data_IF_394027035965
#
_entry.id   IF_394027035965
#
_cell.length_a   1.000
_cell.length_b   1.000
_cell.length_c   1.000
_cell.angle_alpha   90.00
_cell.angle_beta   90.00
_cell.angle_gamma   90.00
#
_symmetry.space_group_name_H-M   'P 1'
#
loop_
_entity.id
_entity.type
_entity.pdbx_description
1 polymer ?
#
# COMPACT_ATOMS: atom_id res chain seq x y z
N UNK A 1 20.03 21.33 -2.82
CA UNK A 1 18.90 21.97 -3.02
C UNK A 1 18.58 22.30 -1.39
N UNK A 2 17.61 21.29 -1.15
CA UNK A 2 17.31 21.10 0.16
C UNK A 2 17.73 21.95 1.62
N UNK A 3 19.05 21.45 1.90
CA UNK A 3 19.61 22.18 2.83
C UNK A 3 20.25 23.80 2.60
N UNK A 4 20.35 24.24 0.71
CA UNK A 4 20.24 25.80 1.07
C UNK A 4 19.03 26.59 1.11
N UNK A 5 17.83 25.74 1.36
CA UNK A 5 16.94 27.00 1.53
C UNK A 5 16.29 26.51 3.12
N UNK A 6 16.87 25.47 4.16
CA UNK A 6 16.94 25.94 5.10
C UNK A 6 17.93 27.11 5.95
N UNK A 7 18.81 27.55 5.23
CA UNK A 7 20.27 28.20 5.52
C UNK A 7 19.70 29.88 4.83
N UNK A 8 19.56 29.85 3.43
CA UNK A 8 19.27 30.95 2.76
C UNK A 8 17.74 31.47 3.64
N UNK A 9 17.24 30.88 3.75
CA UNK A 9 15.57 31.65 4.02
C UNK A 9 15.58 32.83 5.19
N UNK A 10 14.92 34.09 5.16
CA UNK A 10 15.19 34.81 6.04
C UNK A 10 13.75 35.03 6.58
N UNK A 11 12.83 34.02 6.61
CA UNK A 11 11.50 33.99 7.21
C UNK A 11 11.69 32.31 7.89
N UNK A 12 11.22 32.49 9.20
CA UNK A 12 11.02 31.16 9.77
C UNK A 12 10.05 30.00 9.31
N UNK A 13 9.05 30.43 8.21
CA UNK A 13 8.49 29.61 7.36
C UNK A 13 9.33 28.55 6.46
N UNK A 14 10.38 29.47 5.64
CA UNK A 14 11.19 28.94 4.93
C UNK A 14 12.16 28.40 5.22
N UNK A 15 12.69 28.72 6.66
CA UNK A 15 14.32 27.67 7.28
C UNK A 15 13.50 26.49 7.47
N UNK A 16 11.96 26.06 8.24
CA UNK A 16 11.62 24.99 8.18
C UNK A 16 10.84 23.80 7.22
N UNK A 17 10.84 24.88 6.42
CA UNK A 17 9.89 24.37 5.24
C UNK A 17 10.53 23.25 4.42
N UNK A 18 11.84 23.02 4.37
CA UNK A 18 12.45 21.74 4.09
C UNK A 18 12.41 20.63 4.87
N UNK A 19 12.32 20.71 5.85
CA UNK A 19 12.72 19.88 7.37
C UNK A 19 11.99 18.41 7.26
N UNK A 20 10.74 18.74 6.56
CA UNK A 20 9.98 17.30 5.88
C UNK A 20 10.78 16.21 4.96
N UNK A 21 11.39 17.04 4.06
CA UNK A 21 12.11 15.99 3.20
C UNK A 21 13.42 15.49 3.94
N UNK A 22 13.91 16.76 3.86
CA UNK A 22 15.97 16.05 5.26
C UNK A 22 15.38 15.48 6.46
N UNK A 23 14.26 15.45 6.68
CA UNK A 23 14.34 14.55 7.98
C UNK A 23 13.72 13.33 7.39
N UNK A 24 13.15 12.95 6.52
CA UNK A 24 12.78 11.95 6.13
C UNK A 24 13.75 11.21 5.30
N UNK A 25 14.45 11.54 4.26
CA UNK A 25 15.64 11.48 4.13
C UNK A 25 16.87 11.20 4.87
N UNK A 26 16.78 11.86 6.31
CA UNK A 26 17.78 11.48 7.14
C UNK A 26 17.22 9.75 7.87
N UNK A 27 15.77 9.51 8.42
CA UNK A 27 15.36 8.65 8.73
C UNK A 27 14.88 7.17 8.37
N UNK A 28 14.70 7.24 7.01
CA UNK A 28 13.96 6.78 6.02
C UNK A 28 14.03 6.35 5.16
N UNK A 29 15.31 6.46 4.61
CA UNK A 29 16.23 6.62 3.28
C UNK A 29 16.17 5.25 2.70
N UNK A 30 16.32 4.24 3.36
CA UNK A 30 15.63 2.18 3.51
C UNK A 30 14.56 2.33 2.82
N UNK A 31 13.35 2.99 3.33
CA UNK A 31 11.95 2.97 2.96
C UNK A 31 11.74 3.67 1.19
N UNK A 32 12.67 4.77 1.49
CA UNK A 32 12.68 5.39 -0.11
C UNK A 32 13.31 4.53 -0.92
N UNK A 33 14.21 3.85 -0.59
CA UNK A 33 15.25 3.07 -1.80
C UNK A 33 14.61 1.38 -2.07
N UNK A 34 13.80 1.32 -1.21
CA UNK A 34 13.13 0.18 -1.10
C UNK A 34 12.00 -0.17 -2.19
N UNK A 35 11.42 1.31 -2.22
CA UNK A 35 10.19 2.04 -2.90
C UNK A 35 10.58 2.27 -4.25
N UNK A 36 12.06 2.83 -4.57
CA UNK A 36 12.76 3.02 -6.14
C UNK A 36 12.81 1.64 -6.78
N UNK A 37 13.31 0.28 -5.62
CA UNK A 37 13.35 -0.76 -6.16
C UNK A 37 12.25 -1.79 -6.52
N UNK A 38 11.17 -0.96 -6.22
CA UNK A 38 9.93 -1.60 -6.31
C UNK A 38 9.26 -2.03 -5.26
N UNK A 39 9.46 -2.11 -4.32
CA UNK A 39 9.05 -2.58 -2.82
C UNK A 39 8.07 -1.68 -1.72
N UNK A 40 7.18 -1.59 -0.88
CA UNK A 40 6.84 -1.08 -0.46
C UNK A 40 7.37 -1.61 1.56
N UNK A 41 7.99 -1.61 1.78
CA UNK A 41 8.02 -1.80 3.41
C UNK A 41 6.96 -1.39 4.39
N UNK A 42 6.52 -0.37 4.80
CA UNK A 42 5.46 0.22 5.06
C UNK A 42 4.02 -0.53 4.50
N UNK A 43 4.15 -1.12 3.37
CA UNK A 43 2.74 -1.66 2.87
C UNK A 43 1.62 -0.80 3.02
N UNK A 44 2.03 0.79 2.51
CA UNK A 44 0.52 1.96 2.05
C UNK A 44 0.61 2.30 0.81
N UNK A 45 1.44 1.74 -0.25
CA UNK A 45 1.50 2.14 -1.39
C UNK A 45 0.46 1.31 -2.20
N UNK A 46 -0.29 1.30 -2.72
CA UNK A 46 -1.44 0.35 -3.56
C UNK A 46 -1.14 -0.24 -4.80
N UNK A 47 0.15 0.07 -5.42
CA UNK A 47 1.16 -0.03 -6.40
C UNK A 47 2.04 -1.12 -5.86
N UNK A 48 2.06 -1.20 -4.55
CA UNK A 48 3.27 -2.60 -4.48
C UNK A 48 2.43 -3.18 -2.83
N UNK A 49 1.32 -3.36 -2.94
CA UNK A 49 0.59 -4.17 -2.07
C UNK A 49 -0.16 -5.32 -2.88
N UNK A 50 -0.79 -6.23 -2.39
CA UNK A 50 -1.77 -7.40 -2.55
C UNK A 50 -2.34 -7.91 -1.52
N UNK A 51 -3.63 -8.19 -1.65
CA UNK A 51 -4.32 -8.68 -0.41
C UNK A 51 -4.41 -10.39 -0.50
N UNK A 52 -4.53 -11.39 0.67
CA UNK A 52 -4.41 -12.43 0.63
C UNK A 52 -5.28 -13.07 1.38
N UNK A 53 -5.94 -14.15 1.50
CA UNK A 53 -6.08 -14.99 2.41
C UNK A 53 -5.99 -15.94 3.13
N UNK A 54 -5.59 -16.09 4.46
CA UNK A 54 -4.81 -17.26 5.49
C UNK A 54 -5.95 -18.14 5.57
N UNK A 55 -5.69 -19.13 6.14
CA UNK A 55 -6.38 -20.15 7.05
C UNK A 55 -7.43 -20.00 7.98
N UNK A 56 -7.26 -19.00 9.05
CA UNK A 56 -8.17 -18.60 10.22
C UNK A 56 -9.42 -17.64 9.19
N UNK A 57 -9.54 -17.94 7.82
CA UNK A 57 -10.72 -17.57 7.07
C UNK A 57 -11.98 -18.49 7.67
N UNK A 58 -12.97 -18.08 8.56
CA UNK A 58 -14.12 -18.71 8.83
C UNK A 58 -14.81 -18.92 7.59
N UNK A 59 -14.55 -18.71 6.17
CA UNK A 59 -16.04 -18.62 5.41
C UNK A 59 -17.38 -17.86 5.49
N UNK A 60 -17.25 -16.50 6.18
CA UNK A 60 -18.30 -15.99 6.60
C UNK A 60 -19.01 -15.19 5.18
N UNK A 61 -18.22 -15.15 4.15
CA UNK A 61 -18.71 -14.39 2.63
C UNK A 61 -18.60 -12.85 2.94
N UNK A 62 -18.37 -11.96 4.17
CA UNK A 62 -18.32 -10.68 4.39
C UNK A 62 -17.65 -9.52 3.49
N UNK A 63 -16.52 -10.37 3.03
CA UNK A 63 -14.99 -9.88 2.35
C UNK A 63 -15.43 -9.84 0.95
N UNK A 64 -16.27 -10.75 0.38
CA UNK A 64 -16.87 -11.18 -1.08
C UNK A 64 -17.59 -10.03 -0.96
N UNK A 65 -19.07 -9.63 0.04
CA UNK A 65 -19.75 -8.54 -0.65
C UNK A 65 -19.13 -7.42 -0.21
N UNK A 66 -18.16 -6.90 0.26
CA UNK A 66 -17.44 -5.85 0.66
C UNK A 66 -16.72 -5.22 -0.73
N UNK A 67 -16.61 -6.01 -1.60
CA UNK A 67 -15.54 -5.76 -2.81
C UNK A 67 -16.14 -5.68 -3.99
N UNK A 68 -15.44 -4.10 -4.10
CA UNK A 68 -16.63 -3.77 -5.15
C UNK A 68 -15.90 -4.15 -6.95
N UNK A 69 -15.61 -4.77 -6.96
CA UNK A 69 -14.88 -5.32 -8.36
C UNK A 69 -14.83 -7.00 -8.43
N UNK A 70 -15.74 -7.37 -7.47
CA UNK A 70 -16.37 -9.17 -7.22
C UNK A 70 -14.91 -9.91 -7.85
N UNK A 71 -13.55 -9.38 -6.70
CA UNK A 71 -12.54 -10.05 -6.96
C UNK A 71 -12.42 -11.04 -5.85
N UNK A 72 -13.60 -11.45 -5.13
CA UNK A 72 -13.54 -12.43 -4.41
C UNK A 72 -14.98 -13.26 -4.83
N UNK A 73 -14.97 -14.41 -4.73
CA UNK A 73 -16.34 -14.99 -4.90
C UNK A 73 -17.07 -15.41 -3.68
N UNK A 74 -18.18 -15.31 -3.48
CA UNK A 74 -19.09 -15.56 -2.45
C UNK A 74 -19.39 -16.88 -2.34
N UNK A 75 -18.35 -17.87 -1.67
CA UNK A 75 -18.80 -19.09 -1.64
C UNK A 75 -18.78 -19.59 -0.14
N UNK A 76 -20.06 -19.50 0.21
CA UNK A 76 -20.00 -19.70 2.12
C UNK A 76 -19.32 -21.08 2.77
N UNK A 77 -18.86 -20.87 3.71
CA UNK A 77 -18.25 -21.92 4.33
C UNK A 77 -16.92 -22.66 3.93
N UNK A 78 -16.68 -22.19 3.02
CA UNK A 78 -15.01 -22.24 2.55
C UNK A 78 -14.55 -20.91 2.57
N UNK A 79 -13.07 -21.13 2.88
CA UNK A 79 -11.51 -20.65 2.59
C UNK A 79 -11.96 -19.71 1.47
N UNK A 80 -11.85 -18.05 1.10
CA UNK A 80 -12.64 -17.22 0.21
C UNK A 80 -10.87 -16.64 -0.41
N UNK A 81 -10.65 -16.89 -1.76
CA UNK A 81 -9.60 -16.71 -2.17
C UNK A 81 -9.54 -15.48 -2.87
N UNK A 82 -8.62 -14.07 -3.32
CA UNK A 82 -8.69 -12.82 -4.31
C UNK A 82 -8.43 -13.04 -5.61
N UNK A 83 -8.70 -12.86 -6.20
CA UNK A 83 -8.53 -13.03 -7.41
C UNK A 83 -7.57 -11.68 -7.70
N UNK A 84 -6.38 -11.83 -8.21
CA UNK A 84 -5.30 -10.39 -8.09
C UNK A 84 -5.47 -10.00 -9.31
N UNK A 85 -6.31 -10.15 -10.73
CA UNK A 85 -6.50 -9.85 -11.89
C UNK A 85 -7.63 -8.49 -11.82
N UNK A 86 -8.57 -9.12 -11.05
CA UNK A 86 -9.76 -7.95 -10.71
C UNK A 86 -9.38 -7.27 -9.17
N UNK A 87 -8.69 -7.49 -8.53
CA UNK A 87 -8.23 -6.70 -6.96
C UNK A 87 -7.85 -5.65 -7.62
N UNK A 88 -8.20 -4.26 -6.62
CA UNK A 88 -8.18 -2.92 -7.02
C UNK A 88 -6.88 -2.10 -5.84
N UNK A 89 -6.82 -2.90 -5.10
CA UNK A 89 -6.42 -2.96 -3.59
C UNK A 89 -6.95 -2.07 -2.92
N UNK A 90 -8.34 -1.63 -3.11
CA UNK A 90 -9.01 -1.10 -2.22
C UNK A 90 -9.62 -1.38 -0.50
N UNK A 91 -8.51 -1.94 0.51
CA UNK A 91 -8.98 -1.99 1.23
C UNK A 91 -10.41 -2.83 1.86
N UNK A 92 -11.19 -2.84 1.51
CA UNK A 92 -12.65 -3.20 2.15
C UNK A 92 -12.79 -4.31 2.76
N UNK A 93 -12.17 -5.21 1.21
CA UNK A 93 -12.28 -6.55 2.28
C UNK A 93 -11.19 -7.00 3.46
N UNK A 94 -10.65 -6.10 4.29
CA UNK A 94 -9.41 -6.57 5.25
C UNK A 94 -10.17 -5.87 5.92
N UNK A 95 -10.84 -4.74 5.83
CA UNK A 95 -11.97 -4.16 7.11
C UNK A 95 -12.89 -4.41 7.14
N UNK A 96 -13.23 -5.12 6.33
CA UNK A 96 -14.50 -6.21 6.76
C UNK A 96 -15.02 -7.52 7.35
N UNK A 97 -13.30 -8.16 7.63
CA UNK A 97 -13.23 -9.54 7.92
C UNK A 97 -13.15 -9.81 9.94
N UNK A 98 -13.93 -10.01 10.16
CA UNK A 98 -14.30 -10.20 11.60
C UNK A 98 -13.32 -10.87 12.47
N UNK A 99 -12.45 -11.28 12.01
CA UNK A 99 -11.27 -12.77 12.15
C UNK A 99 -9.34 -12.04 11.36
N UNK A 100 -9.69 -11.09 11.21
CA UNK A 100 -8.29 -10.68 10.32
C UNK A 100 -7.81 -11.37 9.74
N UNK A 101 -8.42 -12.07 9.29
CA UNK A 101 -7.68 -13.57 7.76
C UNK A 101 -7.24 -12.76 6.91
N UNK A 102 -7.57 -11.31 6.45
CA UNK A 102 -7.48 -10.98 5.75
C UNK A 102 -5.69 -10.17 5.50
N UNK A 103 -4.62 -10.44 5.01
CA UNK A 103 -3.11 -10.09 4.85
C UNK A 103 -2.68 -9.21 3.70
N UNK A 104 -1.74 -8.31 4.23
CA UNK A 104 -1.51 -7.17 3.36
C UNK A 104 -0.06 -7.87 2.85
N UNK A 105 0.30 -8.00 2.10
CA UNK A 105 1.37 -8.39 1.39
C UNK A 105 2.19 -7.41 0.72
N UNK A 106 3.91 -7.63 0.61
CA UNK A 106 4.05 -6.92 -0.63
C UNK A 106 3.66 -7.82 -2.08
N UNK A 107 3.44 -7.21 -3.04
CA UNK A 107 3.69 -7.42 -4.12
C UNK A 107 4.95 -8.37 -4.72
N UNK A 108 5.02 -9.08 -5.34
CA UNK A 108 6.67 -9.48 -5.98
C UNK A 108 7.15 -8.12 -7.01
N UNK A 109 8.31 -8.14 -6.97
CA UNK A 109 8.62 -7.22 -8.04
C UNK A 109 8.28 -7.76 -9.48
N UNK A 110 8.41 -8.65 -9.68
CA UNK A 110 7.86 -9.20 -11.22
C UNK A 110 6.51 -8.81 -11.97
N UNK A 111 5.82 -8.24 -10.62
CA UNK A 111 4.38 -7.95 -10.96
C UNK A 111 3.91 -6.52 -10.97
N UNK A 112 4.99 -5.82 -9.95
CA UNK A 112 4.91 -4.66 -10.35
C UNK A 112 5.03 -3.99 -11.86
N UNK A 113 4.20 -4.11 -12.75
CA UNK A 113 3.65 -3.31 -13.67
C UNK A 113 4.71 -1.56 -13.81
N UNK A 114 5.70 -1.73 -14.94
CA UNK A 114 5.87 0.40 -14.79
C UNK A 114 4.63 0.73 -14.50
N UNK A 115 4.73 1.55 -13.16
CA UNK A 115 3.70 2.83 -12.89
C UNK A 115 3.32 3.57 -14.46
N UNK A 116 2.23 3.70 -15.27
CA UNK A 116 1.51 4.18 -16.25
C UNK A 116 2.37 5.92 -15.50
N UNK A 117 3.32 6.63 -16.10
CA UNK A 117 3.59 8.00 -15.99
C UNK A 117 2.46 8.70 -16.66
N UNK A 118 2.77 9.57 -15.44
CA UNK A 118 1.59 10.36 -14.36
C UNK A 118 0.53 10.92 -16.10
N UNK A 119 -0.38 10.47 -15.68
CA UNK A 119 -1.12 11.01 -16.71
C UNK A 119 -2.13 12.26 -16.24
N UNK A 120 -1.52 13.44 -16.48
CA UNK A 120 -2.26 15.06 -16.29
C UNK A 120 -1.25 15.87 -15.12
#
# INVERSE_FOLDING_TARGET
MSGFIKTGSLCGLGTTAPNPVLSTLKYFREEYEAHIAGRCPAKKCTAFIQYTINEDCIGCTRCAQACPTDAIQVTPYVQHHIDLAKCVSCDMCNQACPVDAVQVVAKPPALVKAAPAAAK
#
